data_IF_103950391314
#
_entry.id   IF_103950391314
#
_cell.length_a   1.000
_cell.length_b   1.000
_cell.length_c   1.000
_cell.angle_alpha   90.00
_cell.angle_beta   90.00
_cell.angle_gamma   90.00
#
_symmetry.space_group_name_H-M   'P 1'
#
loop_
_entity.id
_entity.type
_entity.pdbx_description
1 polymer ?
#
# COMPACT_ATOMS: atom_id res chain seq x y z
N UNK A 1 0.29 10.77 27.57
CA UNK A 1 1.02 10.11 26.36
C UNK A 1 1.38 11.42 24.92
N UNK A 2 2.00 10.91 24.68
CA UNK A 2 2.59 11.35 23.28
C UNK A 2 2.23 10.63 22.06
N UNK A 3 1.84 10.57 21.22
CA UNK A 3 1.62 9.87 19.94
C UNK A 3 2.07 9.89 18.62
N UNK A 4 2.00 9.34 17.59
CA UNK A 4 1.89 9.46 16.03
C UNK A 4 1.38 8.75 15.25
N UNK A 5 0.48 8.57 14.18
CA UNK A 5 0.02 7.56 13.13
C UNK A 5 0.99 8.34 11.65
N UNK A 6 1.99 7.60 11.52
CA UNK A 6 2.77 7.63 9.96
C UNK A 6 2.10 6.56 9.39
N UNK A 7 2.00 7.19 8.09
CA UNK A 7 1.40 6.57 6.92
C UNK A 7 1.97 6.39 5.47
N UNK A 8 2.07 6.08 4.60
CA UNK A 8 1.63 6.08 2.43
C UNK A 8 0.71 6.00 2.68
N UNK A 9 0.09 7.27 1.08
CA UNK A 9 -0.69 6.28 0.40
C UNK A 9 -0.58 7.04 -0.79
N UNK A 10 -1.19 6.01 -1.96
CA UNK A 10 -1.04 5.94 -3.24
C UNK A 10 -2.15 6.68 -3.73
N UNK A 11 -3.42 5.93 -3.21
CA UNK A 11 -4.98 5.76 -3.77
C UNK A 11 -5.86 6.52 -3.11
N UNK A 12 -5.19 6.55 -1.37
CA UNK A 12 -6.13 7.51 -0.59
C UNK A 12 -6.77 6.17 0.49
N UNK A 13 -6.53 4.82 0.35
CA UNK A 13 -7.45 3.94 0.98
C UNK A 13 -6.66 4.33 2.26
N UNK A 14 -5.24 3.95 2.67
CA UNK A 14 -4.70 3.77 3.73
C UNK A 14 -4.71 5.32 4.70
N UNK A 15 -4.58 6.45 3.44
CA UNK A 15 -5.31 7.15 4.25
C UNK A 15 -6.42 7.78 5.06
N UNK A 16 -7.39 7.11 4.16
CA UNK A 16 -8.58 7.41 5.24
C UNK A 16 -8.85 6.53 6.33
N UNK A 17 -7.89 4.99 6.49
CA UNK A 17 -7.71 4.36 7.47
C UNK A 17 -7.10 5.45 8.58
N UNK A 18 -5.84 5.67 8.31
CA UNK A 18 -5.10 6.52 9.21
C UNK A 18 -5.34 7.36 9.82
N UNK A 19 -6.08 7.81 9.15
CA UNK A 19 -7.46 9.71 9.93
C UNK A 19 -8.72 8.66 10.60
N UNK A 20 -8.89 7.50 10.41
CA UNK A 20 -9.67 6.76 11.48
C UNK A 20 -8.90 6.42 12.82
N UNK A 21 -7.90 5.47 12.60
CA UNK A 21 -7.10 5.09 13.05
C UNK A 21 -6.78 6.48 14.18
N UNK A 22 -6.38 7.62 13.80
CA UNK A 22 -5.72 8.85 14.39
C UNK A 22 -7.01 9.52 15.19
N UNK A 23 -8.30 9.26 14.86
CA UNK A 23 -9.41 9.95 15.23
C UNK A 23 -9.68 9.28 16.79
N UNK A 24 -9.38 8.00 16.76
CA UNK A 24 -9.26 6.91 17.92
C UNK A 24 -8.49 7.00 18.86
N UNK A 25 -7.12 7.02 18.60
CA UNK A 25 -6.39 7.30 19.50
C UNK A 25 -6.41 8.93 19.97
N UNK A 26 -6.75 9.69 19.63
CA UNK A 26 -7.49 11.27 19.94
C UNK A 26 -8.68 11.50 20.84
N UNK A 27 -8.99 10.59 20.96
CA UNK A 27 -9.70 10.12 22.07
C UNK A 27 -9.16 9.87 23.88
N UNK A 28 -8.17 9.34 23.51
CA UNK A 28 -7.28 8.60 24.88
C UNK A 28 -5.96 9.49 24.46
N UNK A 29 -5.17 9.42 23.76
CA UNK A 29 -3.93 10.61 24.06
C UNK A 29 -3.95 11.80 24.28
N UNK A 30 -3.17 12.33 25.22
CA UNK A 30 -3.16 13.93 25.10
C UNK A 30 -2.55 14.44 23.81
N UNK A 31 -1.80 14.07 23.07
CA UNK A 31 -1.37 14.31 21.61
C UNK A 31 -0.97 13.61 20.90
N UNK A 32 -1.60 13.42 20.04
CA UNK A 32 -1.59 12.76 18.40
C UNK A 32 -1.11 13.80 17.27
N UNK A 33 -0.67 13.19 16.74
CA UNK A 33 -0.31 13.76 15.29
C UNK A 33 -0.51 13.14 14.13
N UNK A 34 -0.28 12.84 12.95
CA UNK A 34 -0.74 12.39 12.01
C UNK A 34 0.16 12.83 10.71
N UNK A 35 1.33 12.01 9.97
CA UNK A 35 1.95 12.72 9.19
C UNK A 35 2.21 11.75 7.99
N UNK A 36 2.22 12.11 6.87
CA UNK A 36 2.96 10.92 5.96
C UNK A 36 4.78 10.10 6.27
N UNK A 37 5.23 9.50 5.42
CA UNK A 37 6.28 8.96 5.57
C UNK A 37 7.40 10.08 5.12
N UNK A 38 6.92 10.88 4.22
CA UNK A 38 7.56 12.04 3.56
C UNK A 38 7.87 13.11 4.23
N UNK A 39 6.70 12.94 5.51
CA UNK A 39 6.78 14.66 6.62
C UNK A 39 7.58 14.21 7.61
N UNK A 40 7.75 12.89 8.18
CA UNK A 40 8.23 12.24 9.49
C UNK A 40 10.11 12.18 9.07
N UNK A 41 10.61 12.49 9.87
CA UNK A 41 12.26 12.00 9.53
C UNK A 41 12.26 11.06 11.40
N UNK A 42 12.91 9.80 10.83
CA UNK A 42 12.59 8.50 11.00
C UNK A 42 14.04 8.82 12.42
N UNK A 43 14.40 10.08 12.49
CA UNK A 43 15.45 10.19 13.64
C UNK A 43 14.62 10.19 15.01
N UNK A 44 13.78 11.31 14.77
CA UNK A 44 12.90 11.92 15.41
C UNK A 44 12.16 11.56 16.10
N UNK A 45 11.62 9.75 16.31
CA UNK A 45 10.08 9.04 16.69
C UNK A 45 10.59 8.84 18.44
N UNK A 46 11.44 8.85 18.78
CA UNK A 46 12.11 8.91 20.15
C UNK A 46 10.99 9.46 20.89
N UNK A 47 10.50 10.51 20.67
CA UNK A 47 9.69 11.62 21.43
C UNK A 47 8.25 11.36 21.37
N UNK A 48 7.97 9.93 20.79
CA UNK A 48 6.38 9.63 20.79
C UNK A 48 6.27 7.96 21.68
N UNK A 49 5.28 8.28 21.79
CA UNK A 49 5.46 6.99 23.25
C UNK A 49 4.72 5.64 22.54
N UNK A 50 3.72 6.18 21.73
CA UNK A 50 2.85 5.00 20.79
C UNK A 50 2.79 5.17 19.51
N UNK A 51 3.77 4.34 18.33
CA UNK A 51 3.79 5.08 16.82
C UNK A 51 2.35 3.96 16.25
N UNK A 52 1.80 4.94 14.95
CA UNK A 52 1.00 3.51 14.48
C UNK A 52 1.81 4.08 13.13
N UNK A 53 2.10 2.61 12.23
CA UNK A 53 2.86 2.85 11.05
C UNK A 53 1.95 2.31 9.93
N UNK A 54 1.67 2.73 8.52
CA UNK A 54 0.68 2.28 7.85
C UNK A 54 1.90 2.64 6.56
N UNK A 55 1.31 1.00 5.57
CA UNK A 55 1.43 1.48 4.10
C UNK A 55 0.21 0.12 3.52
N UNK A 56 -0.37 0.71 2.25
CA UNK A 56 -0.64 -0.34 1.41
C UNK A 56 0.43 -1.26 1.15
N UNK A 57 -0.58 -2.29 0.69
CA UNK A 57 0.14 -3.60 0.37
C UNK A 57 0.79 -3.56 -1.56
N UNK A 58 2.19 -3.27 -1.53
CA UNK A 58 2.98 -3.57 -2.47
C UNK A 58 3.44 -4.91 -2.91
N UNK A 59 2.60 -5.67 -3.75
CA UNK A 59 3.85 -7.15 -3.90
C UNK A 59 3.74 -7.65 -2.80
N UNK A 60 2.87 -8.08 -2.13
CA UNK A 60 3.09 -8.42 -0.75
C UNK A 60 3.80 -8.33 0.67
N UNK A 61 4.46 -7.36 0.32
CA UNK A 61 5.31 -6.18 1.35
C UNK A 61 4.66 -4.92 1.94
N UNK A 62 4.96 -4.32 2.57
CA UNK A 62 4.88 -2.84 2.08
C UNK A 62 5.57 -2.05 1.21
N UNK A 63 5.32 -0.88 0.89
CA UNK A 63 5.97 0.03 -0.15
C UNK A 63 7.51 0.28 0.09
N UNK A 64 8.03 0.62 -1.41
CA UNK A 64 9.59 0.84 -1.10
C UNK A 64 10.06 2.07 -0.28
N UNK A 65 9.18 3.23 -0.30
CA UNK A 65 9.45 4.67 0.74
C UNK A 65 9.50 3.94 2.00
N UNK A 66 8.45 3.08 2.34
CA UNK A 66 7.79 2.61 3.69
C UNK A 66 8.93 1.64 4.36
N UNK A 67 9.80 1.06 3.46
CA UNK A 67 10.88 0.27 3.60
C UNK A 67 11.86 1.06 3.71
N UNK A 68 12.30 1.89 2.87
CA UNK A 68 13.36 3.00 3.04
C UNK A 68 13.39 3.63 4.18
N UNK A 69 12.04 4.24 4.81
CA UNK A 69 11.89 5.05 5.93
C UNK A 69 12.03 4.28 7.23
N UNK A 70 12.18 3.05 7.01
CA UNK A 70 11.85 1.88 8.70
C UNK A 70 13.62 1.65 8.40
N UNK A 71 14.41 1.55 7.39
CA UNK A 71 15.36 1.32 6.98
C UNK A 71 16.42 2.06 8.11
N UNK A 72 15.57 3.42 7.69
CA UNK A 72 16.49 4.53 8.48
C UNK A 72 16.02 5.06 10.10
N UNK A 73 15.25 4.69 10.44
CA UNK A 73 15.27 4.95 11.96
C UNK A 73 16.00 4.26 12.38
N UNK A 74 16.71 4.80 13.61
CA UNK A 74 17.54 4.44 14.80
C UNK A 74 17.20 3.58 15.58
N UNK A 75 18.31 2.65 16.19
CA UNK A 75 17.91 1.47 17.33
C UNK A 75 16.62 2.42 18.01
N UNK A 76 16.12 1.86 18.78
CA UNK A 76 14.62 2.18 19.64
C UNK A 76 14.81 1.65 20.74
N UNK A 77 14.81 2.16 22.11
CA UNK A 77 14.47 1.55 23.49
C UNK A 77 12.88 1.14 23.97
N UNK A 78 12.50 -0.43 23.28
CA UNK A 78 11.16 -0.80 23.61
C UNK A 78 9.81 0.24 23.22
N UNK A 79 9.89 1.60 22.63
CA UNK A 79 9.15 2.41 22.33
C UNK A 79 7.76 1.31 21.94
N UNK A 80 6.51 1.62 21.84
CA UNK A 80 5.60 0.69 20.94
C UNK A 80 5.11 1.54 19.87
N UNK A 81 5.10 0.23 18.99
CA UNK A 81 4.27 0.82 18.12
C UNK A 81 3.44 -1.03 17.42
N UNK A 82 2.34 0.30 16.73
CA UNK A 82 1.47 -0.50 15.88
C UNK A 82 1.78 -0.95 14.46
N UNK A 83 1.35 -1.69 13.46
CA UNK A 83 1.52 -1.28 12.08
C UNK A 83 0.01 -2.01 11.81
N UNK A 84 -0.39 -1.07 10.37
CA UNK A 84 -1.66 -1.61 9.76
C UNK A 84 -1.60 -1.21 8.14
N UNK A 85 -2.08 -2.19 7.52
CA UNK A 85 -2.21 -2.07 6.10
C UNK A 85 -3.42 -1.84 5.00
N UNK A 86 -3.56 -1.87 3.82
CA UNK A 86 -4.97 -1.78 3.24
C UNK A 86 -4.37 -2.27 2.19
N UNK A 87 -5.54 -3.42 1.39
CA UNK A 87 -4.85 -4.16 1.01
C UNK A 87 -6.46 -4.58 -0.26
N UNK A 88 -5.21 -5.60 -1.57
CA UNK A 88 -7.07 -6.42 -2.32
C UNK A 88 -7.65 -7.19 -1.48
N UNK A 89 -6.84 -8.67 -1.82
CA UNK A 89 -7.10 -9.93 -1.58
C UNK A 89 -6.18 -10.74 -1.09
N UNK A 90 -5.19 -10.41 -0.50
CA UNK A 90 -3.84 -11.37 -0.31
C UNK A 90 -2.85 -9.94 0.34
N UNK A 91 -3.08 -10.47 1.93
CA UNK A 91 -2.30 -9.69 2.58
C UNK A 91 -0.74 -10.37 4.12
N UNK A 92 -1.58 -11.52 3.07
CA UNK A 92 -0.42 -12.87 4.46
C UNK A 92 0.76 -12.61 4.85
N UNK A 93 1.89 -12.04 3.53
CA UNK A 93 3.29 -12.22 4.37
C UNK A 93 3.30 -10.60 4.93
N UNK A 94 2.50 -9.57 4.44
CA UNK A 94 3.04 -8.30 5.58
C UNK A 94 2.89 -8.14 6.84
N UNK A 95 2.61 -8.83 7.91
CA UNK A 95 2.76 -8.65 8.94
C UNK A 95 3.72 -9.77 9.31
N UNK A 96 3.71 -10.61 9.40
CA UNK A 96 5.14 -11.58 9.41
C UNK A 96 6.45 -11.07 9.17
N UNK A 97 6.54 -10.55 7.66
CA UNK A 97 7.87 -9.30 7.77
C UNK A 97 7.90 -8.28 8.24
N UNK A 98 6.79 -7.44 8.21
CA UNK A 98 6.74 -5.98 9.68
C UNK A 98 7.18 -6.06 10.80
N UNK A 99 6.39 -7.38 11.53
CA UNK A 99 6.27 -7.21 13.01
C UNK A 99 8.16 -7.38 13.01
N UNK A 100 8.81 -8.48 12.43
CA UNK A 100 10.04 -8.90 12.10
C UNK A 100 11.42 -7.35 12.17
N UNK A 101 10.97 -6.60 11.46
CA UNK A 101 11.55 -5.82 10.98
C UNK A 101 11.65 -4.50 12.08
N UNK A 102 10.22 -4.45 12.45
CA UNK A 102 10.10 -3.44 13.40
C UNK A 102 10.77 -3.89 15.06
N UNK A 103 10.84 -5.03 15.14
CA UNK A 103 11.18 -5.64 16.40
C UNK A 103 12.86 -5.56 16.34
N UNK A 104 13.14 -5.50 14.75
CA UNK A 104 14.85 -5.73 14.82
C UNK A 104 14.99 -4.17 15.21
N UNK A 105 14.25 -3.65 14.57
CA UNK A 105 14.70 -1.95 15.38
C UNK A 105 14.51 -1.34 17.00
N UNK A 106 14.48 -2.48 17.37
CA UNK A 106 14.34 -1.97 18.92
C UNK A 106 12.70 -1.69 19.63
N UNK A 107 11.18 -2.19 18.89
CA UNK A 107 9.85 -1.45 19.15
C UNK A 107 9.62 -2.51 19.95
N UNK A 108 8.33 -2.33 20.78
CA UNK A 108 7.45 -2.90 20.86
C UNK A 108 6.31 -3.14 20.20
N UNK A 109 6.54 -4.29 19.28
CA UNK A 109 5.06 -4.09 18.38
C UNK A 109 3.81 -4.80 19.56
N UNK A 110 2.93 -3.84 19.42
CA UNK A 110 1.98 -4.27 20.28
C UNK A 110 0.16 -4.52 19.95
N UNK A 111 0.14 -4.43 18.06
CA UNK A 111 -0.41 -5.04 17.96
C UNK A 111 -0.83 -4.66 15.99
N UNK A 112 -1.55 -5.11 15.24
CA UNK A 112 -1.66 -5.23 13.88
C UNK A 112 -3.13 -5.65 13.36
N UNK A 113 -3.11 -4.51 12.57
CA UNK A 113 -4.79 -4.84 11.73
C UNK A 113 -4.86 -4.55 10.05
N UNK A 114 -5.61 -5.47 9.57
CA UNK A 114 -5.54 -4.96 7.86
C UNK A 114 -7.11 -4.10 7.74
N UNK A 115 -6.97 -3.57 6.53
CA UNK A 115 -8.37 -3.29 5.64
C UNK A 115 -8.32 -3.64 4.18
N UNK A 116 -9.28 -4.17 3.68
CA UNK A 116 -9.48 -4.40 2.38
C UNK A 116 -9.65 -2.26 1.91
N UNK A 117 -8.89 -2.10 0.68
CA UNK A 117 -9.38 -1.17 -0.36
C UNK A 117 -9.32 -1.34 -1.92
N UNK A 118 -9.90 -0.02 -2.02
CA UNK A 118 -10.15 -0.18 -3.88
C UNK A 118 -8.90 -0.57 -4.42
N UNK A 119 -8.84 -1.47 -5.21
CA UNK A 119 -7.30 -1.76 -6.05
C UNK A 119 -7.61 -0.49 -7.72
N UNK A 120 -6.29 0.26 -7.94
CA UNK A 120 -6.31 0.73 -9.21
C UNK A 120 -4.83 0.22 -10.13
N UNK A 121 -5.19 -0.59 -10.25
CA UNK A 121 -3.72 -1.21 -11.50
C UNK A 121 -4.51 -0.97 -13.10
N UNK A 122 -3.75 -0.99 -14.02
CA UNK A 122 -3.83 -0.57 -15.47
C UNK A 122 -5.00 -2.03 -15.67
N UNK A 123 -4.41 -3.21 -15.13
CA UNK A 123 -4.69 -4.62 -15.98
C UNK A 123 -5.61 -5.14 -14.57
N UNK A 124 -6.02 -4.22 -13.35
CA UNK A 124 -6.82 -4.86 -12.17
C UNK A 124 -8.34 -5.29 -13.02
N UNK A 125 -9.51 -5.69 -12.85
CA UNK A 125 -10.08 -6.04 -13.36
C UNK A 125 -11.47 -4.27 -12.62
N UNK A 126 -12.64 -4.37 -13.19
CA UNK A 126 -13.21 -3.38 -13.01
C UNK A 126 -14.95 -3.44 -13.63
N UNK A 127 -15.49 -3.42 -12.23
CA UNK A 127 -15.18 -3.07 -10.68
C UNK A 127 -14.03 -4.61 -10.17
N UNK A 128 -13.57 -4.31 -8.88
CA UNK A 128 -12.80 -5.33 -8.25
C UNK A 128 -13.26 -5.64 -6.98
N UNK A 129 -13.32 -6.93 -7.05
CA UNK A 129 -13.81 -7.67 -5.26
C UNK A 129 -13.67 -6.58 -4.32
N UNK A 130 -12.66 -5.42 -3.78
CA UNK A 130 -12.50 -4.50 -2.86
C UNK A 130 -13.21 -3.22 -3.14
N UNK A 131 -13.82 -2.94 -4.30
CA UNK A 131 -14.64 -1.52 -4.64
C UNK A 131 -15.39 -1.42 -3.88
N UNK A 132 -15.03 0.11 -3.48
CA UNK A 132 -16.14 0.80 -2.43
C UNK A 132 -15.28 1.09 -1.04
N UNK A 133 -14.68 -0.19 -0.88
CA UNK A 133 -14.04 -0.37 0.07
C UNK A 133 -12.21 0.73 0.38
N UNK A 134 -12.10 1.25 1.48
CA UNK A 134 -12.41 1.76 2.95
C UNK A 134 -13.90 2.26 2.65
N UNK A 135 -15.25 1.37 3.62
CA UNK A 135 -16.15 2.26 3.57
C UNK A 135 -16.61 2.31 5.40
N UNK A 136 -17.70 3.13 5.49
CA UNK A 136 -18.07 3.53 6.80
C UNK A 136 -17.46 2.27 7.93
N UNK A 137 -18.09 1.23 8.11
CA UNK A 137 -17.96 0.14 8.32
C UNK A 137 -16.27 -0.37 8.56
N UNK A 138 -15.61 -0.11 8.30
CA UNK A 138 -13.71 -0.18 7.94
C UNK A 138 -13.63 1.12 8.51
N UNK A 139 -13.85 2.16 8.67
CA UNK A 139 -13.76 3.58 9.29
C UNK A 139 -13.92 3.09 10.30
N UNK A 140 -15.02 2.82 10.80
CA UNK A 140 -15.48 2.48 12.37
C UNK A 140 -14.60 1.37 12.90
N UNK A 141 -13.90 0.32 12.86
CA UNK A 141 -13.30 -0.71 13.07
C UNK A 141 -11.73 0.09 13.01
N UNK A 142 -11.69 0.78 12.22
CA UNK A 142 -10.06 1.54 12.29
C UNK A 142 -9.85 2.49 13.13
N UNK A 143 -11.53 3.43 13.98
CA UNK A 143 -10.63 4.28 14.69
C UNK A 143 -11.09 3.48 16.16
N UNK A 144 -11.54 2.28 16.26
CA UNK A 144 -12.09 1.63 17.29
C UNK A 144 -10.92 1.01 17.87
N UNK A 145 -10.02 0.60 16.46
CA UNK A 145 -8.59 -0.07 17.06
C UNK A 145 -7.60 1.25 17.39
N UNK A 146 -7.88 2.11 16.69
CA UNK A 146 -7.36 3.50 17.25
C UNK A 146 -7.22 3.72 18.62
N UNK A 147 -8.43 3.77 18.97
CA UNK A 147 -8.26 4.30 20.41
C UNK A 147 -7.97 3.01 21.19
N UNK A 148 -8.13 1.64 21.08
CA UNK A 148 -7.84 0.41 21.48
C UNK A 148 -5.81 -0.17 22.13
N UNK A 149 -5.18 0.82 20.75
CA UNK A 149 -3.84 0.25 20.82
C UNK A 149 -3.57 1.70 21.45
N UNK A 150 -3.80 2.80 21.74
CA UNK A 150 -3.52 4.11 22.87
C UNK A 150 -3.88 3.50 24.30
N UNK A 151 -5.05 2.65 24.74
CA UNK A 151 -5.23 1.72 25.82
C UNK A 151 -4.26 1.24 26.35
N UNK A 152 -3.97 0.13 25.34
CA UNK A 152 -3.12 -0.74 25.24
C UNK A 152 -1.87 -0.35 25.71
N UNK A 153 -1.14 0.37 24.87
CA UNK A 153 0.11 1.21 25.08
C UNK A 153 0.31 1.57 26.33
N UNK A 154 -0.71 2.34 27.44
CA UNK A 154 -0.67 2.59 28.56
C UNK A 154 -0.75 1.40 29.50
N UNK A 155 -1.84 0.60 29.35
CA UNK A 155 -1.68 -0.56 30.20
C UNK A 155 -0.58 -1.79 30.43
N UNK A 156 -0.07 -2.04 29.11
CA UNK A 156 1.59 -2.42 28.72
C UNK A 156 2.37 -1.84 29.71
N UNK A 157 2.29 -0.87 29.39
CA UNK A 157 3.54 0.35 30.34
C UNK A 157 3.35 0.28 31.80
N UNK A 158 2.08 0.15 32.57
CA UNK A 158 2.03 -0.68 33.48
C UNK A 158 1.91 -1.97 33.96
N UNK A 159 2.57 -2.38 33.07
CA UNK A 159 3.35 -3.85 33.85
C UNK A 159 2.02 -5.21 33.21
N UNK A 160 0.94 -4.59 32.43
CA UNK A 160 0.20 -5.77 31.91
C UNK A 160 0.76 -5.99 30.01
N UNK A 161 2.05 -6.81 30.54
CA UNK A 161 2.52 -7.24 28.76
C UNK A 161 2.58 -8.62 28.51
N UNK A 162 1.20 -8.97 29.26
CA UNK A 162 0.56 -10.13 28.34
C UNK A 162 -0.52 -9.84 27.20
N UNK A 163 -0.29 -8.33 27.24
CA UNK A 163 -1.34 -7.91 26.01
C UNK A 163 -0.26 -7.92 24.33
N UNK A 164 1.11 -7.68 24.78
CA UNK A 164 1.88 -7.37 23.50
C UNK A 164 1.70 -8.98 22.91
N UNK A 165 0.82 -9.08 21.53
CA UNK A 165 0.91 -10.10 20.25
C UNK A 165 2.33 -11.01 19.96
N UNK A 166 1.87 -12.15 20.09
CA UNK A 166 3.20 -12.73 19.84
C UNK A 166 3.29 -12.60 18.39
N UNK A 167 4.60 -12.85 17.75
CA UNK A 167 5.35 -12.63 16.27
C UNK A 167 4.49 -13.47 15.61
N UNK A 168 3.97 -13.17 14.30
CA UNK A 168 3.22 -13.64 13.27
C UNK A 168 3.90 -14.60 12.60
N UNK A 169 3.81 -16.14 12.86
CA UNK A 169 4.00 -16.81 11.41
C UNK A 169 4.41 -16.93 10.40
N UNK A 170 5.52 -17.06 9.90
CA UNK A 170 5.98 -17.13 8.51
C UNK A 170 5.07 -18.37 7.94
N UNK A 171 3.96 -17.98 6.70
CA UNK A 171 3.41 -18.82 6.07
C UNK A 171 3.08 -18.71 4.38
N UNK A 172 3.54 -20.06 4.39
CA UNK A 172 3.49 -20.83 2.96
C UNK A 172 2.33 -20.84 2.34
N UNK A 173 2.08 -19.43 1.52
CA UNK A 173 0.89 -19.28 1.10
C UNK A 173 0.82 -19.29 -0.61
N UNK A 174 -0.55 -19.30 -0.77
CA UNK A 174 -0.50 -18.90 -2.29
C UNK A 174 -0.45 -18.03 -3.25
N UNK A 175 -0.10 -16.79 -2.19
CA UNK A 175 0.35 -15.48 -2.86
C UNK A 175 2.31 -15.28 -2.68
N UNK A 176 2.97 -16.23 -1.97
CA UNK A 176 4.29 -16.44 -1.74
C UNK A 176 4.56 -16.80 -3.06
N UNK A 177 3.66 -18.42 -3.70
CA UNK A 177 4.00 -19.02 -5.11
C UNK A 177 3.57 -17.90 -6.26
N UNK A 178 2.22 -16.73 -6.20
CA UNK A 178 2.57 -15.87 -7.19
C UNK A 178 3.45 -14.69 -6.82
N UNK A 179 3.85 -13.98 -6.20
CA UNK A 179 5.30 -13.37 -5.78
C UNK A 179 6.48 -13.91 -6.31
N UNK A 180 6.88 -15.63 -6.14
CA UNK A 180 8.02 -16.00 -6.49
C UNK A 180 7.80 -15.87 -8.17
N UNK A 181 6.80 -16.27 -9.00
CA UNK A 181 6.88 -16.25 -10.71
C UNK A 181 6.51 -14.91 -10.46
N UNK A 182 6.34 -14.00 -10.12
CA UNK A 182 6.59 -11.93 -10.48
C UNK A 182 8.13 -12.29 -10.30
N UNK A 183 8.80 -12.37 -9.73
CA UNK A 183 10.17 -12.30 -9.73
C UNK A 183 10.86 -12.95 -10.54
N UNK A 184 10.59 -14.16 -10.72
CA UNK A 184 11.06 -15.01 -11.35
C UNK A 184 10.96 -14.19 -12.96
N UNK A 185 9.86 -14.08 -13.19
CA UNK A 185 9.37 -13.83 -14.73
C UNK A 185 10.31 -12.44 -14.91
N UNK A 186 11.53 -11.37 -14.09
CA UNK A 186 12.57 -11.01 -14.54
C UNK A 186 12.16 -9.53 -15.33
N UNK A 187 10.83 -9.37 -14.99
CA UNK A 187 10.24 -8.16 -15.92
C UNK A 187 8.92 -7.29 -15.28
N UNK A 188 8.64 -6.02 -15.53
CA UNK A 188 7.65 -5.93 -15.05
C UNK A 188 6.25 -6.08 -15.86
N UNK A 189 5.58 -7.24 -15.44
CA UNK A 189 4.33 -8.04 -15.56
C UNK A 189 3.74 -6.84 -16.23
N UNK A 190 3.57 -5.45 -16.05
CA UNK A 190 2.71 -4.33 -16.80
C UNK A 190 3.15 -3.48 -17.86
N UNK A 191 4.42 -4.56 -18.44
CA UNK A 191 5.19 -3.76 -19.21
C UNK A 191 6.25 -2.69 -19.13
N UNK A 192 6.40 -2.15 -20.38
CA UNK A 192 7.11 -0.78 -20.16
C UNK A 192 6.50 0.56 -20.41
N UNK A 193 7.42 1.46 -19.87
CA UNK A 193 6.48 2.62 -19.57
C UNK A 193 7.54 3.91 -20.73
N UNK A 194 7.01 4.79 -21.26
CA UNK A 194 7.62 5.64 -22.20
C UNK A 194 7.07 7.06 -21.72
N UNK A 195 7.88 7.80 -22.27
CA UNK A 195 7.59 9.17 -22.31
C UNK A 195 7.46 10.34 -23.54
N UNK A 196 6.80 10.90 -23.53
CA UNK A 196 6.36 11.74 -24.77
C UNK A 196 6.79 13.08 -24.45
N UNK A 197 7.57 13.77 -24.83
CA UNK A 197 7.89 15.46 -24.49
C UNK A 197 7.45 16.52 -24.75
N UNK A 198 6.74 15.72 -26.48
CA UNK A 198 5.28 16.79 -27.26
C UNK A 198 4.56 17.13 -26.34
N UNK A 199 4.14 15.99 -25.72
CA UNK A 199 2.95 15.89 -24.48
C UNK A 199 3.11 16.40 -23.41
N UNK A 200 4.26 16.36 -22.83
CA UNK A 200 4.33 16.78 -21.54
C UNK A 200 4.11 18.08 -21.30
N UNK A 201 3.74 18.26 -20.28
CA UNK A 201 2.97 19.75 -19.52
C UNK A 201 3.98 20.20 -18.24
N UNK A 202 5.21 19.28 -18.18
CA UNK A 202 5.98 20.02 -17.53
C UNK A 202 6.96 20.96 -18.31
N UNK A 203 7.27 22.42 -17.18
CA UNK A 203 7.53 22.05 -15.68
C UNK A 203 5.97 22.53 -14.84
N UNK A 204 4.99 22.80 -15.85
CA UNK A 204 3.48 23.12 -15.16
C UNK A 204 2.65 21.99 -14.34
N UNK A 205 3.69 20.83 -14.89
CA UNK A 205 2.98 19.72 -14.07
C UNK A 205 4.02 18.93 -13.74
N UNK A 206 4.01 18.58 -12.16
CA UNK A 206 4.95 17.89 -12.10
C UNK A 206 4.61 16.14 -11.36
N UNK A 207 3.16 16.38 -11.23
CA UNK A 207 2.63 15.08 -10.77
C UNK A 207 3.37 13.57 -10.46
N UNK A 208 4.11 12.90 -11.83
CA UNK A 208 4.52 12.09 -12.03
C UNK A 208 5.96 12.00 -10.92
N UNK A 209 6.40 12.78 -10.73
CA UNK A 209 7.39 13.19 -9.92
C UNK A 209 7.00 13.81 -8.01
N UNK A 210 6.04 14.43 -8.22
CA UNK A 210 5.60 14.14 -6.82
C UNK A 210 4.96 13.37 -6.29
N UNK A 211 4.82 12.11 -6.95
CA UNK A 211 3.97 10.83 -6.49
C UNK A 211 4.93 9.46 -7.36
N UNK A 212 5.43 9.98 -7.30
CA UNK A 212 7.14 9.27 -7.79
C UNK A 212 7.29 8.48 -6.24
N UNK A 213 6.91 7.01 -6.25
CA UNK A 213 7.03 6.39 -4.78
C UNK A 213 8.51 6.01 -4.44
N UNK A 214 9.54 6.10 -5.48
CA UNK A 214 10.88 6.13 -5.54
C UNK A 214 11.45 7.28 -5.46
N UNK A 215 10.81 7.98 -5.98
CA UNK A 215 11.36 9.41 -6.22
C UNK A 215 12.43 9.48 -7.24
N UNK A 216 12.48 8.78 -8.02
CA UNK A 216 13.38 8.19 -9.78
C UNK A 216 12.95 9.08 -10.73
N UNK A 217 11.62 9.97 -10.23
CA UNK A 217 10.86 10.34 -11.86
C UNK A 217 11.92 11.76 -11.94
N UNK A 218 12.26 12.33 -12.44
CA UNK A 218 13.13 13.75 -12.88
C UNK A 218 12.75 14.34 -14.51
N UNK A 219 12.12 15.12 -14.41
CA UNK A 219 11.84 15.51 -16.02
C UNK A 219 12.88 16.67 -16.22
N UNK A 220 13.87 16.95 -14.79
CA UNK A 220 14.17 18.40 -15.29
C UNK A 220 15.52 18.01 -15.55
N UNK A 221 16.23 17.39 -15.91
CA UNK A 221 17.55 16.92 -16.17
C UNK A 221 17.44 16.60 -17.74
N UNK A 222 19.23 16.22 -18.07
CA UNK A 222 18.72 16.06 -19.98
C UNK A 222 19.90 14.77 -20.04
N UNK A 223 19.87 13.38 -20.33
CA UNK A 223 18.28 13.11 -20.87
C UNK A 223 17.63 13.08 -19.63
N UNK A 224 16.02 13.47 -20.09
CA UNK A 224 14.57 13.05 -18.09
C UNK A 224 14.68 11.89 -17.98
N UNK A 225 14.64 11.77 -16.58
CA UNK A 225 14.19 10.26 -16.24
C UNK A 225 12.99 9.95 -15.72
N UNK A 226 12.86 9.12 -16.24
CA UNK A 226 11.27 8.17 -16.24
C UNK A 226 11.63 7.09 -16.11
N UNK A 227 10.20 6.18 -15.79
CA UNK A 227 9.85 4.71 -16.02
C UNK A 227 11.39 3.74 -15.72
N UNK A 228 11.62 2.64 -16.37
CA UNK A 228 12.52 1.84 -15.99
C UNK A 228 13.72 2.55 -16.68
N UNK A 229 14.04 3.50 -16.71
CA UNK A 229 15.86 4.10 -17.55
C UNK A 229 16.82 3.81 -16.88
N UNK A 230 17.12 2.59 -15.67
CA UNK A 230 18.32 2.15 -14.75
C UNK A 230 17.71 1.60 -13.83
N UNK A 231 18.51 1.55 -12.56
CA UNK A 231 18.04 0.81 -11.29
C UNK A 231 17.23 1.33 -10.14
N UNK A 232 16.76 2.70 -10.36
CA UNK A 232 16.29 3.62 -8.76
C UNK A 232 14.40 3.01 -9.49
N UNK A 233 13.95 2.84 -11.02
CA UNK A 233 12.23 2.64 -10.60
C UNK A 233 12.32 0.98 -10.41
N UNK A 234 11.23 1.16 -9.61
CA UNK A 234 11.01 -0.60 -9.14
C UNK A 234 9.62 -0.70 -9.62
N UNK A 235 9.73 -1.03 -11.40
CA UNK A 235 9.21 -1.41 -12.40
C UNK A 235 9.41 -2.97 -12.78
N UNK A 236 10.22 -3.60 -11.89
CA UNK A 236 9.99 -5.06 -11.62
C UNK A 236 8.82 -5.68 -10.42
N UNK A 237 8.46 -4.63 -9.70
CA UNK A 237 7.56 -4.91 -8.98
C UNK A 237 5.97 -3.90 -9.37
N UNK A 238 6.25 -3.92 -10.33
CA UNK A 238 4.66 -3.19 -11.43
C UNK A 238 4.49 -2.37 -10.88
N UNK A 239 5.10 -0.93 -11.04
CA UNK A 239 4.37 0.31 -10.75
C UNK A 239 4.66 1.23 -11.52
N UNK A 240 3.26 1.46 -12.32
CA UNK A 240 3.20 2.49 -13.11
C UNK A 240 2.09 3.80 -13.01
N UNK A 241 1.38 3.71 -11.39
CA UNK A 241 1.00 4.92 -10.95
C UNK A 241 1.44 6.28 -11.65
N UNK A 242 2.64 6.64 -11.89
CA UNK A 242 2.74 7.79 -12.67
C UNK A 242 2.06 7.95 -14.69
N UNK A 243 1.27 6.73 -15.00
CA UNK A 243 0.66 6.31 -16.18
C UNK A 243 -0.10 6.90 -15.67
N UNK A 244 -0.94 6.26 -14.68
CA UNK A 244 -2.28 6.44 -14.26
C UNK A 244 -2.80 7.96 -13.95
N UNK A 245 -2.21 8.85 -13.15
CA UNK A 245 -2.22 10.09 -13.00
C UNK A 245 -1.81 11.27 -13.98
N UNK A 246 -1.36 10.36 -15.27
CA UNK A 246 -0.43 11.54 -16.37
C UNK A 246 -1.71 12.19 -16.92
N UNK A 247 -1.99 13.70 -17.12
CA UNK A 247 -3.49 14.27 -17.58
C UNK A 247 -3.10 14.01 -19.11
N UNK A 248 -2.25 14.17 -19.56
CA UNK A 248 -2.54 14.46 -21.32
C UNK A 248 -1.65 12.77 -22.06
N UNK A 249 -1.23 11.67 -21.00
CA UNK A 249 -1.07 10.32 -21.70
C UNK A 249 0.61 10.85 -21.79
N UNK A 250 1.99 11.64 -21.55
CA UNK A 250 2.75 11.58 -21.93
C UNK A 250 3.80 10.87 -21.27
N UNK A 251 3.57 10.64 -20.14
CA UNK A 251 3.55 8.80 -19.38
C UNK A 251 2.42 7.78 -20.22
N UNK A 252 2.72 6.79 -20.76
CA UNK A 252 2.24 5.81 -21.07
C UNK A 252 2.65 4.11 -21.13
N UNK A 253 2.36 3.16 -21.11
CA UNK A 253 2.94 1.88 -21.40
C UNK A 253 2.25 1.31 -22.66
N UNK A 254 2.84 0.13 -23.19
CA UNK A 254 2.48 -0.34 -24.04
C UNK A 254 1.07 -1.88 -23.34
N UNK A 255 0.53 -1.27 -23.18
CA UNK A 255 -0.83 -2.09 -22.40
C UNK A 255 -1.50 -3.27 -23.64
N UNK A 256 -1.49 -3.36 -24.79
CA UNK A 256 -2.34 -4.35 -25.44
C UNK A 256 -1.18 -5.40 -25.73
N UNK A 257 0.24 -5.10 -25.59
CA UNK A 257 1.46 -5.88 -25.64
C UNK A 257 1.13 -6.45 -24.89
N UNK A 258 1.02 -6.07 -23.21
CA UNK A 258 1.04 -6.45 -21.87
C UNK A 258 0.23 -7.10 -21.61
N UNK A 259 -1.22 -7.08 -22.26
CA UNK A 259 -2.23 -7.62 -22.59
C UNK A 259 -2.42 -9.53 -23.14
N UNK A 260 -1.06 -9.29 -23.95
CA UNK A 260 -1.03 -10.73 -24.68
C UNK A 260 -0.21 -11.05 -23.98
N UNK A 261 1.17 -10.40 -23.32
CA UNK A 261 2.00 -11.41 -22.39
C UNK A 261 1.59 -11.41 -20.92
N UNK A 262 0.84 -10.78 -20.52
CA UNK A 262 0.05 -11.00 -19.34
C UNK A 262 -0.60 -12.14 -19.46
N UNK A 263 -0.96 -13.01 -20.08
CA UNK A 263 -1.40 -14.18 -18.88
C UNK A 263 -0.65 -14.49 -17.93
N UNK A 264 -1.27 -14.47 -16.88
CA UNK A 264 -0.86 -14.17 -15.28
C UNK A 264 -0.13 -15.60 -15.37
N UNK A 265 0.44 -15.83 -14.05
CA UNK A 265 0.63 -17.64 -13.46
C UNK A 265 0.09 -18.64 -13.68
N UNK A 266 -1.08 -18.39 -14.63
CA UNK A 266 -2.11 -19.31 -14.94
C UNK A 266 -1.63 -20.42 -15.94
N UNK A 267 -0.13 -20.35 -16.22
CA UNK A 267 0.39 -21.79 -16.67
C UNK A 267 1.25 -22.53 -15.48
N UNK A 268 0.96 -22.05 -14.35
CA UNK A 268 1.59 -22.60 -13.73
C UNK A 268 0.28 -23.48 -12.32
N UNK A 269 -0.71 -22.72 -12.33
CA UNK A 269 -1.91 -22.82 -11.06
C UNK A 269 -3.35 -23.11 -12.62
N UNK A 270 -3.90 -23.98 -11.87
CA UNK A 270 -4.92 -24.63 -12.67
C UNK A 270 -6.44 -23.21 -11.97
N UNK A 271 -5.62 -21.91 -11.04
CA UNK A 271 -6.51 -21.09 -10.91
C UNK A 271 -6.48 -19.78 -10.92
N UNK A 272 -7.53 -18.89 -11.07
CA UNK A 272 -7.25 -17.36 -10.50
C UNK A 272 -6.38 -17.47 -9.01
N UNK A 273 -5.38 -17.09 -8.53
CA UNK A 273 -5.23 -16.57 -7.35
C UNK A 273 -5.89 -16.05 -6.62
N UNK A 274 -5.83 -14.56 -7.57
CA UNK A 274 -6.36 -13.42 -6.66
C UNK A 274 -8.17 -13.51 -6.65
N UNK A 275 -8.61 -14.42 -7.67
CA UNK A 275 -9.95 -14.69 -7.29
C UNK A 275 -10.54 -15.97 -6.21
N UNK A 276 -8.89 -16.74 -5.90
CA UNK A 276 -9.55 -17.97 -4.91
C UNK A 276 -9.54 -17.24 -3.88
N UNK A 277 -8.48 -16.60 -3.96
CA UNK A 277 -8.12 -15.42 -1.76
C UNK A 277 -9.56 -14.79 -2.07
N UNK A 278 -10.02 -13.99 -3.05
CA UNK A 278 -11.11 -13.59 -2.76
C UNK A 278 -12.64 -14.02 -2.27
N UNK A 279 -12.67 -15.22 -2.91
CA UNK A 279 -13.73 -15.91 -2.95
C UNK A 279 -13.55 -16.77 -1.05
N UNK A 280 -12.26 -17.11 -0.81
CA UNK A 280 -12.03 -17.71 0.42
C UNK A 280 -12.30 -16.55 1.31
N UNK A 281 -12.42 -15.16 1.02
CA UNK A 281 -12.29 -14.01 2.20
C UNK A 281 -14.09 -13.46 2.40
N UNK A 282 -14.51 -13.87 1.12
CA UNK A 282 -15.92 -13.52 0.85
C UNK A 282 -16.64 -14.53 1.80
N UNK A 283 -16.23 -15.90 1.01
CA UNK A 283 -17.11 -17.25 2.31
C UNK A 283 -17.17 -17.19 3.73
N UNK A 284 -15.73 -16.86 4.18
CA UNK A 284 -15.31 -16.52 5.89
C UNK A 284 -15.92 -15.11 6.47
N UNK A 285 -16.99 -14.15 5.68
CA UNK A 285 -17.41 -13.10 6.36
C UNK A 285 -17.13 -11.94 6.41
N UNK A 286 -15.50 -12.02 5.70
CA UNK A 286 -13.87 -10.91 6.15
C UNK A 286 -14.12 -10.08 5.19
N UNK A 287 -14.62 -10.31 4.04
CA UNK A 287 -14.89 -9.41 2.74
C UNK A 287 -16.55 -9.26 2.71
N UNK A 288 -17.18 -8.21 2.60
CA UNK A 288 -18.15 -7.76 2.50
C UNK A 288 -18.38 -6.93 1.08
N UNK A 289 -18.68 -7.65 0.11
CA UNK A 289 -19.02 -6.58 -1.41
C UNK A 289 -19.74 -6.24 -1.36
N UNK A 290 -19.63 -5.16 -1.77
CA UNK A 290 -20.20 -3.65 -2.03
C UNK A 290 -20.70 -3.63 -3.79
N UNK A 291 -19.88 -4.55 -4.39
CA UNK A 291 -20.12 -4.27 -6.06
C UNK A 291 -21.10 -6.18 -6.75
N UNK A 292 -21.86 -6.32 -7.31
CA UNK A 292 -22.58 -7.53 -7.62
C UNK A 292 -21.00 -8.07 -8.06
N UNK A 293 -21.28 -9.38 -7.81
CA UNK A 293 -20.21 -10.56 -8.42
C UNK A 293 -19.86 -10.63 -9.89
N UNK A 294 -21.21 -10.48 -10.29
CA UNK A 294 -21.17 -10.53 -11.65
C UNK A 294 -20.79 -9.55 -12.42
N UNK A 295 -20.64 -8.51 -11.98
CA UNK A 295 -20.12 -7.29 -12.75
C UNK A 295 -18.29 -7.31 -12.49
N UNK A 296 -17.46 -8.24 -11.61
CA UNK A 296 -16.34 -8.50 -11.61
C UNK A 296 -15.65 -9.46 -12.65
N UNK A 297 -15.32 -8.74 -13.79
CA UNK A 297 -15.26 -9.34 -14.92
C UNK A 297 -13.36 -9.27 -15.16
N UNK A 298 -12.69 -10.01 -15.48
CA UNK A 298 -11.19 -10.05 -15.73
C UNK A 298 -11.05 -9.63 -17.14
N UNK A 299 -11.61 -9.77 -18.31
CA UNK A 299 -11.99 -9.32 -19.58
C UNK A 299 -12.06 -7.54 -19.35
N UNK A 300 -12.08 -7.03 -18.31
CA UNK A 300 -13.11 -5.72 -18.60
C UNK A 300 -11.52 -5.07 -17.36
N UNK A 301 -10.89 -5.11 -18.05
CA UNK A 301 -9.27 -3.75 -17.22
C UNK A 301 -9.82 -2.73 -16.95
N UNK A 302 -9.56 -2.01 -15.84
CA UNK A 302 -9.29 -0.97 -15.37
C UNK A 302 -8.55 0.31 -16.91
N UNK A 303 -7.75 0.08 -17.70
CA UNK A 303 -7.50 0.84 -18.53
C UNK A 303 -8.69 0.77 -19.93
N UNK A 304 -9.75 -0.39 -19.82
CA UNK A 304 -10.53 -0.29 -20.75
C UNK A 304 -11.79 1.09 -20.16
N UNK A 305 -12.31 0.67 -18.63
CA UNK A 305 -13.28 1.28 -18.15
C UNK A 305 -12.68 2.84 -18.10
N UNK A 306 -11.50 2.99 -17.38
CA UNK A 306 -10.98 4.55 -17.38
C UNK A 306 -10.07 4.54 -18.64
N UNK A 307 -10.61 4.95 -19.62
CA UNK A 307 -10.26 4.98 -20.94
C UNK A 307 -9.50 6.36 -21.37
N UNK A 308 -10.44 7.49 -20.26
CA UNK A 308 -9.90 9.07 -20.55
C UNK A 308 -8.51 9.46 -19.61
N UNK A 309 -7.46 10.51 -20.09
CA UNK A 309 -6.46 10.79 -18.88
C UNK A 309 -7.27 11.84 -18.00
N UNK A 310 -6.51 12.45 -17.27
CA UNK A 310 -5.88 10.92 -16.02
C UNK A 310 -6.93 9.97 -16.14
N UNK A 311 -5.94 8.62 -15.73
CA UNK A 311 -7.19 7.51 -15.67
C UNK A 311 -7.37 7.59 -14.48
N UNK A 312 -6.69 7.78 -12.86
CA UNK A 312 -6.67 8.02 -11.73
C UNK A 312 -6.68 9.30 -11.66
N UNK A 313 -7.88 10.07 -11.10
CA UNK A 313 -7.44 11.36 -10.40
C UNK A 313 -7.15 11.60 -9.06
N UNK A 314 -6.19 11.83 -8.70
CA UNK A 314 -5.59 12.57 -7.23
C UNK A 314 -6.71 13.09 -6.37
N UNK A 315 -7.39 12.70 -5.34
CA UNK A 315 -8.14 13.70 -4.40
C UNK A 315 -7.25 14.94 -3.79
N UNK A 316 -8.11 15.79 -4.02
CA UNK A 316 -7.38 17.02 -3.79
C UNK A 316 -6.79 17.31 -2.26
N UNK A 317 -7.41 17.01 -1.08
CA UNK A 317 -7.52 16.71 0.18
C UNK A 317 -6.38 15.65 -0.26
N UNK A 318 -4.74 16.34 0.04
CA UNK A 318 -3.74 15.96 0.46
C UNK A 318 -3.64 15.81 2.11
#
# INVERSE_FOLDING_TARGET
MKSIVIYYSQTGNTRKIARAIHRGMSQVAEQCDIATVKEVNPKDLDKYDLIGLGSPIWMGGETPNVRIFIDKIPKQQGTHIFSFNTHGVMPEQYFPSMVRRLKAKGFTVIGTRDWFGSVHFQMAPKPYFTDGHPDEIDLKEAEDFGREMAENSRRISAGETHLIPPVPEHMYTPQLFVLLEFFQSGHNPHGHISYNKEKCLYPKCTLCMDNCLMGYIDLSVDPPIYGSRGNGCDMWMGCTFCELICPTGAISGNWEEGMKEGEGPGPVLDFNPLEKAADEVIASGRLRLLVPREQIRFDNPYIKVYSKRPRFKIPKDK
#
